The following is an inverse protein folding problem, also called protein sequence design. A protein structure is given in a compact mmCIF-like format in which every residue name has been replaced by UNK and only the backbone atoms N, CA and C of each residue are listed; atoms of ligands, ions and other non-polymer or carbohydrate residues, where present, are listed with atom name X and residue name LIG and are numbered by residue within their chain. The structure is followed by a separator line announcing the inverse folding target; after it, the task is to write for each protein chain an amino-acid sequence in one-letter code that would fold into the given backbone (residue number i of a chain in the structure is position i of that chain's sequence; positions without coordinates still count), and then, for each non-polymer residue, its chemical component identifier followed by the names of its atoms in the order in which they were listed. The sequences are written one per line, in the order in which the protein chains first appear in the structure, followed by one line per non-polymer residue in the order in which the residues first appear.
data_IF_897939166334
#
_entry.id   IF_897939166334
#
_cell.length_a   1.000
_cell.length_b   1.000
_cell.length_c   1.000
_cell.angle_alpha   90.00
_cell.angle_beta   90.00
_cell.angle_gamma   90.00
#
_symmetry.space_group_name_H-M   'P 1'
#
loop_
_entity.id
_entity.type
_entity.pdbx_description
1 polymer ?
#
# COMPACT_ATOMS: atom_id res chain seq x y z
N UNK A 1 -61.96 32.47 -12.79
CA UNK A 1 -61.25 31.27 -12.85
C UNK A 1 -60.21 31.73 -12.40
N UNK A 2 -59.67 30.80 -11.39
CA UNK A 2 -58.21 30.68 -10.22
C UNK A 2 -57.61 29.42 -11.19
N UNK A 3 -56.18 30.00 -11.65
CA UNK A 3 -55.57 28.82 -12.02
C UNK A 3 -54.46 28.76 -10.86
N UNK A 4 -54.24 27.59 -10.32
CA UNK A 4 -53.67 27.10 -9.26
C UNK A 4 -52.26 26.75 -9.88
N UNK A 5 -51.53 27.25 -9.47
CA UNK A 5 -50.01 26.80 -9.62
C UNK A 5 -49.64 26.02 -8.75
N UNK A 6 -49.32 24.76 -9.41
CA UNK A 6 -49.22 23.42 -8.28
C UNK A 6 -47.37 23.41 -8.53
N UNK A 7 -46.48 23.94 -7.65
CA UNK A 7 -45.68 24.10 -7.46
C UNK A 7 -44.81 22.68 -6.80
N UNK A 8 -44.52 22.02 -7.54
CA UNK A 8 -43.93 20.79 -7.45
C UNK A 8 -42.76 20.97 -6.62
N UNK A 9 -42.29 20.81 -5.74
CA UNK A 9 -40.89 21.22 -5.12
C UNK A 9 -40.31 19.48 -5.26
N UNK A 10 -39.61 19.91 -6.20
CA UNK A 10 -38.85 18.33 -5.98
C UNK A 10 -37.91 18.63 -4.69
N UNK A 11 -37.79 18.07 -3.89
CA UNK A 11 -36.99 17.95 -2.88
C UNK A 11 -35.84 17.12 -3.60
N UNK A 12 -34.58 17.53 -3.48
CA UNK A 12 -32.87 16.95 -4.11
C UNK A 12 -33.15 15.47 -2.41
N UNK A 13 -33.75 14.55 -2.99
CA UNK A 13 -32.75 13.66 -2.03
C UNK A 13 -31.16 14.02 -1.50
N UNK A 14 -31.01 13.94 -0.54
CA UNK A 14 -29.60 14.32 -0.19
C UNK A 14 -29.28 12.45 -0.60
N UNK A 15 -28.06 12.44 -1.40
CA UNK A 15 -27.56 11.12 -1.81
C UNK A 15 -26.93 11.33 -0.14
N UNK A 16 -27.63 9.67 0.70
CA UNK A 16 -26.74 9.55 1.73
C UNK A 16 -25.18 8.68 1.60
N UNK A 17 -24.71 10.01 2.20
CA UNK A 17 -23.34 9.50 1.92
C UNK A 17 -22.61 8.38 2.30
N UNK A 18 -21.83 7.27 1.97
CA UNK A 18 -21.69 6.64 2.19
C UNK A 18 -20.67 6.62 3.42
N UNK A 19 -20.97 5.85 4.58
CA UNK A 19 -20.69 6.03 5.85
C UNK A 19 -19.31 4.97 6.30
N UNK A 20 -19.04 4.41 4.76
CA UNK A 20 -18.08 3.40 4.85
C UNK A 20 -16.34 4.26 4.79
N UNK A 21 -15.34 3.96 5.38
CA UNK A 21 -14.45 4.19 5.07
C UNK A 21 -13.54 3.88 3.88
N UNK A 22 -12.78 4.85 3.03
CA UNK A 22 -11.89 4.63 1.80
C UNK A 22 -10.53 3.88 2.60
N UNK A 23 -10.29 2.63 2.16
CA UNK A 23 -8.69 1.92 2.41
C UNK A 23 -7.80 2.43 1.32
N UNK A 24 -6.72 2.59 1.83
CA UNK A 24 -5.21 3.35 0.81
C UNK A 24 -4.51 2.25 1.89
N UNK A 25 -3.71 1.42 1.03
CA UNK A 25 -2.99 0.38 1.12
C UNK A 25 -1.78 0.49 0.63
N UNK A 26 -0.76 1.47 1.59
CA UNK A 26 0.47 1.44 1.00
C UNK A 26 1.50 0.01 1.10
N UNK A 27 2.13 0.05 0.07
CA UNK A 27 3.13 -1.46 -0.23
C UNK A 27 4.81 -0.78 -0.15
N UNK A 28 5.78 -0.94 0.31
CA UNK A 28 7.08 -0.92 -0.10
C UNK A 28 7.91 -2.28 -0.25
N UNK A 29 8.72 -2.56 -0.98
CA UNK A 29 9.37 -3.50 -1.63
C UNK A 29 10.93 -3.71 -0.75
N UNK A 30 10.75 -5.08 -0.32
CA UNK A 30 11.82 -5.31 0.09
C UNK A 30 12.58 -4.99 1.44
N UNK A 31 11.62 -4.77 2.80
CA UNK A 31 11.77 -4.02 3.35
C UNK A 31 11.96 -4.22 4.91
N UNK A 32 12.56 -4.04 5.39
CA UNK A 32 12.32 -4.53 7.19
C UNK A 32 11.67 -3.53 8.27
N UNK A 33 11.23 -3.36 9.14
CA UNK A 33 11.06 -2.57 10.04
C UNK A 33 12.38 -1.49 10.60
N UNK A 34 12.93 -1.37 9.52
CA UNK A 34 14.22 -0.44 9.37
C UNK A 34 13.50 0.82 9.20
N UNK A 35 12.99 1.91 10.05
CA UNK A 35 12.11 2.95 9.78
C UNK A 35 12.60 3.65 11.46
N UNK A 36 12.42 4.80 11.12
CA UNK A 36 12.84 5.87 12.24
C UNK A 36 11.77 5.55 13.91
N UNK A 37 10.23 5.63 13.31
CA UNK A 37 9.31 5.13 14.63
C UNK A 37 9.53 3.59 15.07
N UNK A 38 10.92 3.04 14.70
CA UNK A 38 11.32 1.79 15.13
C UNK A 38 12.42 1.99 15.79
N UNK A 39 12.96 2.59 15.77
CA UNK A 39 14.54 3.27 16.38
C UNK A 39 15.58 2.86 15.77
N UNK A 40 15.58 2.95 13.95
CA UNK A 40 16.87 2.84 13.15
C UNK A 40 17.64 4.01 13.15
N UNK A 41 18.80 3.93 13.81
CA UNK A 41 19.94 5.85 13.98
C UNK A 41 20.17 6.00 12.04
N UNK A 42 20.13 7.37 12.58
CA UNK A 42 20.40 8.07 11.29
C UNK A 42 19.89 8.41 10.31
N UNK A 43 18.29 7.26 10.34
CA UNK A 43 17.31 7.45 9.26
C UNK A 43 16.16 8.14 9.60
N UNK A 44 15.87 9.25 9.12
CA UNK A 44 14.53 10.23 9.05
C UNK A 44 13.51 9.71 8.22
N UNK A 45 12.56 9.48 8.42
CA UNK A 45 10.92 9.15 7.94
C UNK A 45 9.82 9.77 8.93
N UNK A 46 9.93 11.34 8.59
CA UNK A 46 8.86 11.96 9.37
C UNK A 46 7.54 11.68 9.02
N UNK A 47 7.42 11.56 7.80
CA UNK A 47 5.93 11.13 7.14
C UNK A 47 5.09 9.90 7.60
N UNK A 48 6.01 8.37 7.48
CA UNK A 48 5.91 7.10 8.10
C UNK A 48 6.21 7.06 9.62
N UNK A 49 6.91 8.27 10.22
CA UNK A 49 6.50 8.04 12.00
C UNK A 49 5.45 9.21 12.16
N UNK A 50 4.78 10.10 11.62
CA UNK A 50 3.80 10.73 11.64
C UNK A 50 2.48 9.47 11.96
N UNK A 51 2.18 9.18 10.64
CA UNK A 51 1.74 7.94 10.65
C UNK A 51 1.35 6.58 11.38
N UNK A 52 2.69 6.39 11.95
CA UNK A 52 3.13 5.46 13.06
C UNK A 52 2.53 6.07 14.56
N UNK A 53 2.50 7.32 14.69
CA UNK A 53 1.80 7.66 16.20
C UNK A 53 1.02 8.58 15.82
N UNK A 54 -0.39 8.00 15.37
CA UNK A 54 -1.67 8.45 14.71
C UNK A 54 -2.72 7.43 14.84
N UNK A 55 -1.68 6.40 14.88
CA UNK A 55 -2.13 4.74 14.40
C UNK A 55 -1.74 3.92 15.02
N UNK A 56 -1.87 2.45 14.63
CA UNK A 56 -1.69 1.20 15.32
C UNK A 56 -0.34 1.12 15.00
N UNK A 57 1.14 1.25 15.49
CA UNK A 57 2.00 0.33 15.34
C UNK A 57 2.64 -1.32 15.76
N UNK A 58 2.48 -2.52 14.66
CA UNK A 58 2.93 -3.30 15.29
C UNK A 58 4.31 -3.73 15.17
N UNK A 59 4.26 -4.25 16.37
CA UNK A 59 5.95 -4.86 16.89
C UNK A 59 6.50 -5.82 16.30
N UNK A 60 5.61 -6.73 16.02
CA UNK A 60 5.81 -8.15 15.37
C UNK A 60 4.58 -8.03 14.40
N UNK A 61 5.18 -8.48 12.98
CA UNK A 61 4.57 -8.71 11.69
C UNK A 61 4.89 -9.32 10.85
N UNK A 62 4.84 -10.79 10.26
CA UNK A 62 5.25 -11.71 9.91
C UNK A 62 4.76 -11.96 7.96
N UNK A 63 5.77 -12.13 6.97
CA UNK A 63 4.60 -12.24 6.07
C UNK A 63 5.09 -13.80 6.10
N UNK A 64 4.44 -14.83 4.89
CA UNK A 64 4.19 -15.74 4.88
C UNK A 64 5.35 -16.78 3.76
N UNK A 65 5.96 -15.59 3.08
CA UNK A 65 6.97 -15.73 2.06
C UNK A 65 7.62 -14.74 2.05
N UNK A 66 9.31 -15.00 2.35
CA UNK A 66 10.26 -13.96 1.53
C UNK A 66 10.70 -13.40 0.47
N UNK A 67 9.17 -13.52 -0.13
CA UNK A 67 9.53 -13.29 -2.01
C UNK A 67 8.27 -12.44 -2.34
N UNK A 68 8.76 -11.47 -3.47
CA UNK A 68 7.14 -10.32 -3.63
C UNK A 68 6.29 -11.01 -4.18
N UNK A 69 5.97 -12.11 -5.20
CA UNK A 69 4.87 -12.64 -5.65
C UNK A 69 3.78 -13.35 -5.15
N UNK A 70 5.16 -14.36 -4.02
CA UNK A 70 4.46 -15.12 -3.23
C UNK A 70 3.40 -14.68 -2.23
N UNK A 71 4.84 -13.43 -1.31
CA UNK A 71 3.74 -12.92 -0.05
C UNK A 71 2.40 -11.79 -0.93
N UNK A 72 3.04 -11.12 -1.84
CA UNK A 72 1.85 -10.49 -2.75
C UNK A 72 0.24 -10.92 -2.95
N UNK A 73 0.82 -12.23 -3.37
CA UNK A 73 -0.76 -13.27 -3.57
C UNK A 73 -1.31 -13.95 -2.59
N UNK A 74 -0.67 -14.22 -1.25
CA UNK A 74 -1.02 -14.37 0.24
C UNK A 74 -1.92 -13.06 0.71
N UNK A 75 -1.13 -11.88 0.59
CA UNK A 75 -1.74 -10.94 1.29
C UNK A 75 -2.96 -10.30 0.07
N UNK A 76 -3.05 -10.23 -0.84
CA UNK A 76 -4.36 -9.72 -1.82
C UNK A 76 -5.24 -10.96 -2.19
N UNK A 77 -4.73 -12.19 -1.11
CA UNK A 77 -6.28 -13.51 -0.83
C UNK A 77 -6.59 -13.67 0.41
N UNK A 78 -5.78 -13.30 1.48
CA UNK A 78 -6.11 -13.62 2.93
C UNK A 78 -5.58 -15.16 2.98
N UNK A 79 -4.94 -15.67 2.20
CA UNK A 79 -4.63 -17.15 2.13
C UNK A 79 -2.99 -17.62 2.39
N UNK A 80 -2.81 -18.32 2.45
CA UNK A 80 -1.44 -18.96 2.27
C UNK A 80 -0.93 -19.43 1.20
N UNK A 81 0.31 -18.81 0.70
CA UNK A 81 0.20 -19.06 -1.18
C UNK A 81 0.73 -20.28 -1.36
N UNK A 82 0.74 -21.61 -0.45
CA UNK A 82 0.74 -22.66 -0.41
C UNK A 82 -0.66 -23.08 -1.06
N UNK A 83 -2.00 -22.94 0.06
CA UNK A 83 -2.86 -23.21 -0.45
C UNK A 83 -3.60 -22.39 -1.50
N UNK A 84 -3.18 -21.53 -2.23
CA UNK A 84 -3.85 -21.26 -3.47
C UNK A 84 -2.78 -21.17 -4.35
N UNK A 85 -1.69 -22.41 -4.81
CA UNK A 85 -0.78 -22.31 -5.20
C UNK A 85 -0.42 -21.46 -6.58
N UNK A 86 0.29 -20.35 -5.46
CA UNK A 86 1.12 -19.12 -5.88
C UNK A 86 2.79 -19.52 -5.30
N UNK A 87 2.97 -20.01 -4.74
CA UNK A 87 4.57 -20.26 -3.89
C UNK A 87 5.59 -20.38 -4.87
N UNK A 88 5.63 -20.39 -6.15
CA UNK A 88 6.73 -20.47 -7.06
C UNK A 88 6.73 -18.62 -7.59
N UNK A 89 7.86 -18.19 -7.44
CA UNK A 89 8.11 -16.10 -7.66
C UNK A 89 8.00 -16.14 -9.26
N UNK A 90 7.00 -15.26 -9.50
CA UNK A 90 6.49 -15.31 -11.46
C UNK A 90 6.55 -16.07 -12.08
N UNK A 91 5.87 -17.22 -11.65
CA UNK A 91 5.66 -18.32 -12.68
C UNK A 91 5.10 -18.05 -14.03
N UNK A 92 5.31 -18.10 -15.33
CA UNK A 92 4.93 -18.31 -16.60
C UNK A 92 3.24 -18.95 -16.77
N UNK A 93 3.04 -19.92 -15.89
CA UNK A 93 1.78 -20.46 -15.65
C UNK A 93 0.99 -20.82 -14.42
N UNK A 94 0.59 -19.60 -14.22
CA UNK A 94 -0.22 -18.86 -13.28
C UNK A 94 -0.85 -19.71 -12.98
N UNK A 95 -1.68 -20.43 -11.57
CA UNK A 95 -2.39 -20.88 -11.71
C UNK A 95 -4.17 -20.13 -10.98
N UNK A 96 -5.42 -20.91 -11.77
CA UNK A 96 -6.38 -20.25 -11.26
C UNK A 96 -6.57 -20.65 -9.38
N UNK A 97 -7.33 -19.42 -8.95
CA UNK A 97 -7.17 -19.00 -7.68
C UNK A 97 -8.28 -20.63 -7.07
N UNK A 98 -8.30 -21.36 -6.21
CA UNK A 98 -9.51 -22.46 -5.88
C UNK A 98 -10.61 -21.49 -5.90
N UNK A 99 -11.26 -22.79 -6.40
CA UNK A 99 -13.16 -22.47 -6.08
C UNK A 99 -13.43 -21.59 -4.95
N UNK A 100 -14.16 -20.50 -4.94
CA UNK A 100 -14.61 -19.46 -3.57
C UNK A 100 -13.98 -19.25 -3.12
N UNK A 101 -12.55 -18.66 -3.29
CA UNK A 101 -11.64 -18.09 -2.95
C UNK A 101 -11.09 -16.84 -4.28
N UNK A 102 -11.63 -15.28 -3.73
CA UNK A 102 -11.49 -14.01 -4.03
C UNK A 102 -10.82 -13.28 -3.46
N UNK A 103 -9.86 -12.18 -4.27
CA UNK A 103 -8.66 -11.25 -4.38
C UNK A 103 -9.36 -10.25 -3.71
N UNK A 104 -8.75 -9.24 -2.84
CA UNK A 104 -9.28 -8.60 -1.81
C UNK A 104 -10.02 -7.21 -2.92
N UNK A 105 -9.39 -6.59 -3.95
CA UNK A 105 -10.22 -5.91 -5.04
C UNK A 105 -11.62 -6.44 -5.26
N UNK A 106 -11.53 -7.91 -5.46
CA UNK A 106 -13.21 -7.82 -5.96
C UNK A 106 -13.73 -8.20 -4.76
N UNK A 107 -13.45 -8.50 -3.82
CA UNK A 107 -14.33 -8.60 -2.78
C UNK A 107 -14.87 -6.83 -1.97
N UNK A 108 -13.97 -5.65 -2.79
CA UNK A 108 -14.35 -4.46 -2.31
C UNK A 108 -15.19 -4.50 -3.37
N UNK A 109 -14.91 -4.33 -4.51
CA UNK A 109 -15.89 -4.13 -5.86
C UNK A 109 -17.45 -4.76 -5.68
N UNK A 110 -17.80 -6.20 -5.29
CA UNK A 110 -18.80 -6.51 -4.73
C UNK A 110 -19.56 -5.57 -3.20
N UNK A 111 -18.44 -5.77 -2.72
CA UNK A 111 -19.39 -4.44 -1.47
C UNK A 111 -19.24 -2.90 -2.11
N UNK A 112 -19.38 -2.71 -3.39
CA UNK A 112 -20.01 -1.55 -4.33
C UNK A 112 -18.63 -0.30 -3.87
N UNK A 113 -17.05 -0.59 -3.29
CA UNK A 113 -16.09 0.23 -3.30
C UNK A 113 -15.70 0.56 -5.33
N UNK A 114 -15.14 1.71 -5.10
CA UNK A 114 -14.23 1.72 -6.64
C UNK A 114 -13.01 1.07 -6.04
N UNK A 115 -12.24 0.54 -7.21
CA UNK A 115 -10.87 -0.17 -6.48
C UNK A 115 -9.66 0.25 -7.42
N UNK A 116 -8.61 0.95 -7.38
CA UNK A 116 -7.89 1.80 -7.71
C UNK A 116 -6.41 0.93 -7.68
N UNK A 117 -5.62 0.73 -8.72
CA UNK A 117 -4.15 0.11 -8.49
C UNK A 117 -3.75 1.59 -9.05
N UNK A 118 -2.60 2.20 -7.84
CA UNK A 118 -1.84 3.60 -8.22
C UNK A 118 -0.43 3.33 -8.41
N UNK A 119 -0.16 2.43 -8.66
CA UNK A 119 1.27 2.00 -9.33
C UNK A 119 0.94 0.51 -10.42
N UNK A 120 1.78 0.40 -11.50
CA UNK A 120 1.18 -0.39 -12.14
C UNK A 120 1.41 -1.95 -11.96
N UNK A 121 1.67 -2.05 -11.01
CA UNK A 121 2.68 -3.69 -10.43
C UNK A 121 1.66 -4.36 -9.37
N UNK A 122 1.15 -5.28 -9.85
CA UNK A 122 0.40 -5.88 -8.24
C UNK A 122 1.25 -7.00 -8.32
N UNK A 123 2.10 -8.03 -8.79
CA UNK A 123 3.01 -8.91 -9.22
C UNK A 123 2.50 -10.42 -8.16
N UNK A 124 1.35 -10.35 -8.25
CA UNK A 124 0.34 -11.39 -8.24
C UNK A 124 0.77 -12.53 -8.58
N UNK A 125 0.90 -14.12 -8.31
CA UNK A 125 1.41 -15.27 -9.16
C UNK A 125 0.11 -16.11 -8.88
N UNK A 126 -1.50 -15.55 -9.49
CA UNK A 126 -2.28 -16.05 -9.50
C UNK A 126 -3.40 -15.98 -10.71
N UNK A 127 -4.33 -16.39 -11.31
CA UNK A 127 -5.13 -15.89 -12.09
C UNK A 127 -6.31 -15.57 -11.53
N UNK A 128 -7.21 -14.30 -11.33
CA UNK A 128 -8.07 -14.35 -10.85
C UNK A 128 -9.27 -15.33 -11.38
N UNK A 129 -10.72 -15.88 -10.67
CA UNK A 129 -11.26 -16.88 -11.50
C UNK A 129 -12.29 -16.11 -11.84
N UNK A 130 -12.30 -14.95 -11.93
CA UNK A 130 -13.71 -14.24 -12.50
C UNK A 130 -12.90 -13.24 -13.71
N UNK A 131 -13.86 -13.04 -14.90
CA UNK A 131 -12.91 -11.93 -16.27
C UNK A 131 -13.11 -10.49 -15.66
N UNK A 132 -13.58 -10.31 -14.52
CA UNK A 132 -13.93 -8.78 -13.78
C UNK A 132 -12.55 -8.41 -13.90
N UNK A 133 -12.17 -6.92 -14.22
CA UNK A 133 -10.92 -6.52 -13.69
C UNK A 133 -10.55 -6.51 -12.76
N UNK A 134 -9.17 -6.85 -12.00
CA UNK A 134 -8.49 -6.87 -10.57
C UNK A 134 -8.46 -5.47 -9.99
N UNK A 135 -8.77 -4.77 -10.51
CA UNK A 135 -8.65 -3.17 -10.06
C UNK A 135 -9.74 -2.26 -11.52
N UNK A 136 -10.89 -1.55 -10.63
CA UNK A 136 -11.18 -0.65 -11.87
C UNK A 136 -10.32 0.72 -12.40
N UNK A 137 -9.69 1.00 -11.65
CA UNK A 137 -9.07 2.29 -12.27
C UNK A 137 -7.63 1.95 -11.62
N UNK A 138 -6.84 3.49 -12.08
CA UNK A 138 -5.59 3.56 -11.76
C UNK A 138 -5.30 4.79 -10.61
N UNK A 139 -6.53 5.09 -10.16
CA UNK A 139 -6.25 6.71 -9.31
C UNK A 139 -7.91 6.56 -8.52
N UNK A 140 -7.67 7.09 -7.11
CA UNK A 140 -8.98 6.92 -6.06
C UNK A 140 -10.06 8.01 -6.87
N UNK A 141 -9.64 9.22 -7.80
CA UNK A 141 -10.54 10.30 -8.51
C UNK A 141 -11.10 9.91 -9.44
N UNK A 142 -11.18 8.69 -9.68
CA UNK A 142 -11.63 7.96 -11.23
C UNK A 142 -13.12 7.81 -10.41
N UNK A 143 -13.54 7.73 -9.45
CA UNK A 143 -14.71 6.78 -8.38
C UNK A 143 -15.87 7.97 -8.58
N UNK A 144 -16.77 7.46 -8.62
CA UNK A 144 -18.38 8.56 -8.65
C UNK A 144 -17.95 9.41 -7.44
N UNK A 145 -18.99 10.35 -6.81
CA UNK A 145 -19.19 11.12 -6.12
C UNK A 145 -19.33 10.68 -4.58
N UNK A 146 -18.95 10.29 -3.72
CA UNK A 146 -19.53 9.56 -2.57
C UNK A 146 -18.92 8.20 -2.29
N UNK A 147 -18.74 8.04 -3.31
CA UNK A 147 -18.19 6.31 -3.54
C UNK A 147 -16.99 6.02 -2.46
N UNK A 148 -17.14 5.01 -1.81
CA UNK A 148 -15.81 4.89 -1.35
C UNK A 148 -14.93 4.09 -1.88
N UNK A 149 -13.44 4.02 -1.71
CA UNK A 149 -12.70 3.62 -2.59
C UNK A 149 -11.67 2.85 -1.67
N UNK A 150 -11.21 1.64 -2.86
CA UNK A 150 -9.87 0.73 -1.90
C UNK A 150 -8.67 1.20 -3.13
N UNK A 151 -8.10 1.93 -2.89
CA UNK A 151 -6.65 2.24 -3.51
C UNK A 151 -5.53 1.03 -3.01
N UNK A 152 -4.72 0.90 -4.05
CA UNK A 152 -3.56 0.01 -3.59
C UNK A 152 -2.10 1.43 -4.52
N UNK A 153 -1.00 1.37 -3.89
CA UNK A 153 0.25 1.65 -4.00
C UNK A 153 1.14 1.54 -3.88
N UNK A 154 2.15 0.91 -4.83
CA UNK A 154 3.21 0.32 -4.50
C UNK A 154 4.61 1.41 -4.59
N UNK A 155 5.60 1.44 -3.37
CA UNK A 155 6.93 2.55 -3.44
C UNK A 155 8.00 1.02 -4.13
N UNK A 156 8.24 0.86 -5.38
CA UNK A 156 9.47 0.31 -5.20
C UNK A 156 11.09 0.56 -5.46
N UNK A 157 11.27 2.10 -4.88
CA UNK A 157 12.41 2.59 -4.46
C UNK A 157 12.83 1.48 -3.41
N UNK A 158 12.99 1.17 -2.42
CA UNK A 158 13.23 -0.09 -1.15
C UNK A 158 13.41 -1.24 -2.21
N UNK A 159 13.62 -1.57 -3.02
CA UNK A 159 14.53 -2.67 -4.20
C UNK A 159 15.68 -2.08 -4.55
N UNK A 160 16.35 -2.98 -4.26
CA UNK A 160 17.68 -2.82 -4.76
C UNK A 160 17.47 -2.72 -6.71
N UNK A 161 18.31 -1.99 -7.14
CA UNK A 161 19.71 -1.08 -6.37
C UNK A 161 19.12 0.30 -6.03
N UNK A 162 19.67 0.85 -5.00
CA UNK A 162 19.40 2.04 -4.26
C UNK A 162 20.33 3.35 -4.63
N UNK A 163 19.34 4.08 -4.91
CA UNK A 163 19.78 6.08 -4.79
C UNK A 163 20.13 6.28 -3.75
N UNK A 164 21.08 7.06 -3.57
CA UNK A 164 21.32 8.15 -2.54
C UNK A 164 20.56 9.09 -2.37
N UNK A 165 20.39 9.66 -1.50
CA UNK A 165 19.77 10.67 -0.95
C UNK A 165 20.56 12.02 -0.69
N UNK A 166 21.20 12.72 -1.80
CA UNK A 166 21.91 14.05 -1.08
C UNK A 166 21.16 14.95 -0.47
N UNK A 167 20.27 14.92 -0.44
CA UNK A 167 19.31 16.00 0.86
C UNK A 167 19.72 15.92 2.18
N UNK A 168 19.47 14.53 2.37
CA UNK A 168 19.77 13.94 3.91
C UNK A 168 20.90 12.57 3.74
N UNK A 169 22.13 12.38 3.46
CA UNK A 169 22.62 12.06 3.37
C UNK A 169 23.31 11.30 4.60
N UNK A 170 23.28 9.46 4.84
CA UNK A 170 23.53 9.10 6.44
C UNK A 170 25.33 8.98 6.04
N UNK A 171 25.95 9.53 7.32
CA UNK A 171 26.97 8.83 7.61
C UNK A 171 26.98 7.00 7.83
N UNK A 172 28.14 6.63 7.51
CA UNK A 172 28.54 5.04 7.30
C UNK A 172 28.92 5.14 8.62
N UNK A 173 29.75 5.81 9.54
CA UNK A 173 29.31 5.73 10.99
C UNK A 173 28.31 5.39 11.92
N UNK A 174 27.23 5.74 11.42
CA UNK A 174 25.94 6.13 12.49
C UNK A 174 25.26 4.82 12.18
N UNK A 175 25.88 3.91 10.94
CA UNK A 175 24.92 2.86 10.52
C UNK A 175 25.24 1.50 11.67
N UNK A 176 23.90 0.97 11.81
CA UNK A 176 24.01 -0.24 12.64
C UNK A 176 23.33 -1.35 11.43
N UNK A 177 24.31 -2.46 11.49
CA UNK A 177 24.15 -3.29 10.37
C UNK A 177 23.74 -4.55 11.47
N UNK A 178 22.92 -5.26 10.73
CA UNK A 178 22.17 -6.41 11.56
C UNK A 178 23.21 -7.60 11.66
N UNK A 179 23.54 -8.47 12.58
CA UNK A 179 24.71 -9.01 13.21
C UNK A 179 24.89 -10.15 12.44
N UNK A 180 24.11 -10.64 11.43
CA UNK A 180 24.01 -11.62 10.59
C UNK A 180 25.37 -10.98 9.17
N UNK A 181 25.46 -9.37 9.30
CA UNK A 181 26.77 -8.83 7.89
C UNK A 181 27.79 -8.23 8.28
N UNK A 182 28.69 -8.79 7.81
CA UNK A 182 30.31 -8.83 7.70
C UNK A 182 30.07 -6.68 8.38
N UNK A 183 30.46 -6.48 9.54
CA UNK A 183 31.24 -4.72 9.67
C UNK A 183 31.89 -4.52 8.75
N UNK A 184 31.76 -3.76 7.75
CA UNK A 184 32.64 -3.71 6.68
C UNK A 184 32.84 -2.32 6.29
N UNK A 185 33.04 -1.40 5.54
CA UNK A 185 33.14 -0.52 4.91
C UNK A 185 32.08 -0.24 4.00
N UNK A 186 32.24 -1.15 3.32
CA UNK A 186 31.22 -1.55 1.75
C UNK A 186 29.71 -2.15 2.29
N UNK A 187 29.87 -2.88 3.35
CA UNK A 187 28.04 -3.40 3.92
C UNK A 187 27.96 -2.19 4.45
N UNK A 188 28.29 -1.72 5.37
CA UNK A 188 28.05 -0.42 5.86
C UNK A 188 27.60 1.20 5.00
N UNK A 189 28.29 0.98 3.66
CA UNK A 189 28.05 2.06 2.63
C UNK A 189 26.53 1.41 1.83
N UNK A 190 26.62 0.24 1.49
CA UNK A 190 25.30 -0.79 0.93
C UNK A 190 24.21 -0.13 1.58
N UNK A 191 24.03 -0.71 3.09
CA UNK A 191 23.49 -0.57 4.60
C UNK A 191 22.47 1.21 4.37
N UNK A 192 23.62 1.77 4.43
CA UNK A 192 23.53 3.43 4.25
C UNK A 192 22.63 4.07 2.70
N UNK A 193 22.86 3.28 1.53
CA UNK A 193 22.90 3.62 0.32
C UNK A 193 21.31 3.43 0.53
N UNK A 194 20.75 2.09 1.06
CA UNK A 194 19.31 1.59 1.59
C UNK A 194 18.62 2.62 2.42
N UNK A 195 18.80 2.99 3.52
CA UNK A 195 18.15 4.10 4.50
C UNK A 195 18.05 5.66 4.05
N UNK A 196 18.86 5.25 3.14
CA UNK A 196 19.21 7.04 2.23
C UNK A 196 17.50 6.77 1.78
N UNK A 197 17.39 5.38 0.71
CA UNK A 197 16.29 5.36 -0.71
C UNK A 197 15.10 5.56 0.43
N UNK A 198 15.09 5.22 1.48
CA UNK A 198 13.74 4.86 2.41
C UNK A 198 13.54 6.35 2.59
N UNK A 199 14.04 7.09 3.24
CA UNK A 199 13.99 8.27 2.87
C UNK A 199 13.26 9.42 1.68
N UNK A 200 13.85 8.94 0.76
CA UNK A 200 13.00 9.32 -0.35
C UNK A 200 11.89 8.98 -0.42
N UNK A 201 11.59 7.45 -0.61
CA UNK A 201 10.32 7.03 -0.11
C UNK A 201 9.01 7.24 0.93
N UNK A 202 9.86 7.74 1.99
CA UNK A 202 9.26 8.42 3.12
C UNK A 202 8.59 10.19 2.27
N UNK A 203 9.38 10.67 1.91
CA UNK A 203 8.55 11.52 0.76
C UNK A 203 7.55 11.40 0.12
N UNK A 204 7.44 10.51 -1.00
CA UNK A 204 6.56 10.22 -1.63
C UNK A 204 5.95 9.71 -1.34
N UNK A 205 5.72 8.78 0.30
CA UNK A 205 4.29 8.48 0.81
C UNK A 205 3.88 10.18 1.58
N UNK A 206 4.84 10.44 1.87
CA UNK A 206 3.71 12.27 2.21
C UNK A 206 3.67 12.85 1.54
N UNK A 207 3.60 12.69 0.17
CA UNK A 207 3.06 13.56 -1.09
C UNK A 207 1.94 12.96 -1.31
N UNK A 208 1.56 11.34 -0.92
CA UNK A 208 0.26 10.83 -1.27
C UNK A 208 -0.63 11.49 -0.51
N UNK A 209 0.33 10.95 1.43
CA UNK A 209 -1.03 11.69 2.79
C UNK A 209 -1.24 12.84 2.35
N UNK A 210 -0.44 13.73 1.86
CA UNK A 210 -0.69 15.13 1.73
C UNK A 210 -2.15 15.18 0.91
N UNK A 211 -2.05 14.73 -0.56
CA UNK A 211 -2.67 14.69 -1.63
C UNK A 211 -4.22 14.05 -0.35
N UNK A 212 -3.97 13.25 0.07
CA UNK A 212 -5.14 12.96 0.58
C UNK A 212 -6.05 13.62 1.77
N UNK A 213 -5.12 14.69 2.29
CA UNK A 213 -5.47 15.49 3.56
C UNK A 213 -6.13 16.72 2.18
N UNK A 214 -5.67 17.52 1.56
CA UNK A 214 -6.06 18.14 0.72
C UNK A 214 -7.15 17.80 0.01
N UNK A 215 -7.58 17.14 -0.37
CA UNK A 215 -8.93 16.66 -0.92
C UNK A 215 -9.76 15.88 0.18
N UNK A 216 -9.48 16.49 1.28
CA UNK A 216 -10.67 16.03 2.56
C UNK A 216 -11.05 15.01 2.61
N UNK A 217 -10.15 13.79 2.54
CA UNK A 217 -10.30 12.24 2.78
C UNK A 217 -9.84 11.82 3.80
N UNK A 218 -8.48 12.77 4.48
CA UNK A 218 -7.72 11.96 5.68
C UNK A 218 -8.75 11.39 6.95
N UNK A 219 -9.57 11.72 7.45
CA UNK A 219 -10.22 11.91 8.49
C UNK A 219 -11.36 10.50 8.06
N UNK A 220 -11.30 10.67 6.64
CA UNK A 220 -12.27 8.83 6.24
C UNK A 220 -11.83 7.64 6.19
N UNK A 221 -10.53 8.07 6.30
CA UNK A 221 -9.61 7.18 5.31
C UNK A 221 -8.78 5.89 6.08
N UNK A 222 -9.00 4.74 6.41
CA UNK A 222 -7.94 4.07 6.71
C UNK A 222 -6.77 3.84 6.15
N UNK A 223 -5.22 4.43 6.70
CA UNK A 223 -4.41 3.88 5.78
C UNK A 223 -3.76 2.61 6.35
N UNK A 224 -3.27 1.56 5.74
CA UNK A 224 -2.01 0.70 6.05
C UNK A 224 -1.10 1.04 5.21
N UNK A 225 0.20 1.01 5.79
CA UNK A 225 1.64 1.33 5.56
C UNK A 225 1.94 -0.05 5.76
N UNK A 226 2.80 -1.02 4.66
CA UNK A 226 3.26 -2.73 5.25
C UNK A 226 4.58 -2.29 3.87
N UNK A 227 5.56 -2.97 4.40
CA UNK A 227 6.07 -3.74 3.59
C UNK A 227 5.74 -5.59 3.04
N UNK A 228 6.27 -5.62 1.78
CA UNK A 228 5.77 -7.05 0.81
C UNK A 228 6.42 -8.28 1.92
N UNK A 229 7.43 -7.94 1.94
CA UNK A 229 8.05 -8.99 3.20
C UNK A 229 9.51 -8.59 3.72
N UNK A 230 10.46 -8.70 4.52
CA UNK A 230 11.54 -8.30 4.80
C UNK A 230 12.63 -8.07 3.59
N UNK A 231 13.93 -7.42 4.12
CA UNK A 231 15.30 -6.98 3.73
C UNK A 231 16.16 -8.38 3.43
#
# INVERSE_FOLDING_TARGET
FALSICCQAHRARAEATDDRPNILWITIEDWSPDLACYGTKGLQTPHVDKLASEGIRYRWAFTTSPVCSTSRSAMMTGFHQNYIRANQHREHNKQPLPHGIEPIPHLFQQAGYFTALMSRKTDCNFVPNTKAELFMGEDWSERKPGQPFFARITFGGTHRSFNRDPQCPIDIADVELPPYYPDTPLCRRDWANGLEQMQIVDREVGAILKRLDEEGLADHTLVFFIGDHGR
#
